data_IF_056604169556
#
_entry.id   IF_056604169556
#
_cell.length_a   1.000
_cell.length_b   1.000
_cell.length_c   1.000
_cell.angle_alpha   90.00
_cell.angle_beta   90.00
_cell.angle_gamma   90.00
#
_symmetry.space_group_name_H-M   'P 1'
#
loop_
_entity.id
_entity.type
_entity.pdbx_description
1 polymer ?
#
# COMPACT_ATOMS: atom_id res chain seq x y z
N UNK A 1 -3.85 -10.00 0.78
CA UNK A 1 -3.47 -9.18 2.20
C UNK A 1 -4.59 -8.05 1.88
N UNK A 2 -5.03 -7.55 2.93
CA UNK A 2 -5.88 -6.57 3.14
C UNK A 2 -5.04 -5.23 3.22
N UNK A 3 -5.85 -4.06 2.82
CA UNK A 3 -5.15 -2.87 3.73
C UNK A 3 -6.27 -2.40 4.56
N UNK A 4 -5.83 -1.12 5.50
CA UNK A 4 -6.80 -0.84 6.34
C UNK A 4 -6.40 0.96 5.56
N UNK A 5 -7.15 1.47 5.84
CA UNK A 5 -6.85 3.33 5.74
C UNK A 5 -7.54 3.73 7.08
N UNK A 6 -6.32 4.55 7.56
CA UNK A 6 -6.82 5.14 8.71
C UNK A 6 -7.28 6.63 8.64
N UNK A 7 -7.60 7.24 9.31
CA UNK A 7 -8.73 8.37 9.77
C UNK A 7 -7.53 9.93 9.20
N UNK A 8 -6.22 9.59 9.15
CA UNK A 8 -5.38 10.68 9.04
C UNK A 8 -5.04 10.49 7.48
N UNK A 9 -5.25 9.25 6.74
CA UNK A 9 -5.38 8.99 5.50
C UNK A 9 -4.29 8.02 5.19
N UNK A 10 -3.35 7.67 5.89
CA UNK A 10 -2.68 6.54 5.73
C UNK A 10 -3.13 5.26 5.33
N UNK A 11 -2.51 4.51 4.59
CA UNK A 11 -2.98 3.44 3.98
C UNK A 11 -2.05 2.04 4.28
N UNK A 12 -2.19 1.51 5.19
CA UNK A 12 -1.41 0.57 5.44
C UNK A 12 -1.86 -1.21 5.58
N UNK A 13 -0.96 -1.73 5.45
CA UNK A 13 -1.00 -3.51 5.05
C UNK A 13 -1.60 -3.94 6.75
N UNK A 14 -2.89 -4.46 6.13
CA UNK A 14 -4.39 -4.94 7.86
C UNK A 14 -3.45 -5.91 8.54
N UNK A 15 -2.50 -6.95 8.07
CA UNK A 15 -2.27 -7.85 8.68
C UNK A 15 -1.10 -7.03 9.98
N UNK A 16 -0.43 -5.96 9.45
CA UNK A 16 0.88 -5.59 10.30
C UNK A 16 0.36 -4.67 11.33
N UNK A 17 -0.88 -4.05 11.08
CA UNK A 17 -0.85 -2.76 12.11
C UNK A 17 -2.44 -3.08 12.49
N UNK A 18 -2.90 -3.11 13.82
CA UNK A 18 -3.64 -3.16 15.09
C UNK A 18 -4.99 -2.43 14.19
N UNK A 19 -6.04 -3.24 13.96
CA UNK A 19 -7.19 -2.33 13.83
C UNK A 19 -7.48 -0.96 14.93
N UNK A 20 -7.66 0.36 14.07
CA UNK A 20 -8.14 1.44 15.36
C UNK A 20 -9.71 1.75 14.80
N UNK A 21 -10.05 2.50 15.62
CA UNK A 21 -11.65 3.26 15.58
C UNK A 21 -11.52 4.25 14.18
N UNK A 22 -12.50 4.13 13.67
CA UNK A 22 -12.74 4.93 12.37
C UNK A 22 -11.58 4.57 11.05
N UNK A 23 -11.15 3.42 11.24
CA UNK A 23 -10.32 2.91 9.97
C UNK A 23 -11.43 2.45 9.10
N UNK A 24 -10.97 2.57 7.52
CA UNK A 24 -11.55 1.71 6.37
C UNK A 24 -10.91 0.55 6.18
N UNK A 25 -11.26 -0.48 5.72
CA UNK A 25 -10.99 -1.21 5.90
C UNK A 25 -11.28 -1.67 3.87
N UNK A 26 -10.38 -2.11 3.27
CA UNK A 26 -9.99 -2.37 1.85
C UNK A 26 -9.67 -4.07 1.99
N UNK A 27 -10.76 -4.39 1.05
CA UNK A 27 -10.25 -6.08 1.32
C UNK A 27 -9.64 -6.57 -0.01
N UNK A 28 -9.24 -7.94 -0.22
CA UNK A 28 -7.96 -8.57 -0.63
C UNK A 28 -8.09 -8.14 -2.17
N UNK A 29 -9.64 -8.02 -2.84
CA UNK A 29 -10.05 -8.01 -4.15
C UNK A 29 -10.05 -6.65 -4.71
N UNK A 30 -10.48 -5.76 -3.75
CA UNK A 30 -10.11 -4.11 -4.01
C UNK A 30 -8.68 -3.93 -4.13
N UNK A 31 -8.11 -4.54 -3.10
CA UNK A 31 -6.67 -3.88 -3.04
C UNK A 31 -5.58 -4.39 -4.17
N UNK A 32 -5.77 -6.03 -4.60
CA UNK A 32 -5.35 -6.48 -5.75
C UNK A 32 -5.93 -6.14 -7.10
N UNK A 33 -6.49 -5.27 -7.25
CA UNK A 33 -7.26 -4.32 -8.42
C UNK A 33 -6.14 -3.14 -8.48
N UNK A 34 -5.91 -2.59 -7.05
CA UNK A 34 -5.63 -1.13 -6.95
C UNK A 34 -3.79 -1.21 -7.34
N UNK A 35 -3.55 -2.34 -6.36
CA UNK A 35 -1.94 -2.29 -6.38
C UNK A 35 -1.32 -3.05 -7.58
N UNK A 36 -1.81 -4.85 -8.22
CA UNK A 36 -1.48 -5.47 -9.23
C UNK A 36 -2.08 -4.73 -10.68
N UNK A 37 -3.55 -4.61 -11.03
CA UNK A 37 -4.05 -4.42 -12.05
C UNK A 37 -3.43 -2.89 -12.26
N UNK A 38 -4.17 -1.69 -11.47
CA UNK A 38 -4.56 -0.48 -11.79
C UNK A 38 -3.51 0.41 -11.61
N UNK A 39 -2.09 -0.55 -10.40
CA UNK A 39 -0.95 0.15 -9.79
C UNK A 39 -1.51 1.34 -9.57
N UNK A 40 -2.26 1.89 -8.98
CA UNK A 40 -2.53 3.28 -8.31
C UNK A 40 -2.20 3.08 -7.01
N UNK A 41 -1.74 1.99 -6.35
CA UNK A 41 -1.33 2.24 -4.99
C UNK A 41 -0.21 1.33 -5.10
N UNK A 42 0.86 1.58 -4.40
CA UNK A 42 2.70 0.93 -4.34
C UNK A 42 3.07 0.48 -3.41
N UNK A 43 4.14 -0.18 -2.88
CA UNK A 43 4.88 0.14 -2.06
C UNK A 43 6.08 -0.29 -2.18
N UNK A 44 6.95 -0.05 -1.03
CA UNK A 44 8.46 -0.52 -1.03
C UNK A 44 8.86 -2.04 -1.14
N UNK A 45 10.10 -2.10 -1.38
CA UNK A 45 10.70 -3.94 -1.66
C UNK A 45 10.22 -4.89 -0.23
N UNK A 46 10.20 -5.85 -0.65
CA UNK A 46 8.83 -6.81 0.53
C UNK A 46 10.35 -6.53 2.06
N UNK A 47 11.75 -6.59 2.27
CA UNK A 47 12.20 -6.40 3.42
C UNK A 47 11.97 -5.37 3.90
N UNK A 48 11.63 -4.02 3.60
CA UNK A 48 11.43 -2.44 3.85
C UNK A 48 10.07 -2.78 4.38
N UNK A 49 8.63 -3.22 3.49
CA UNK A 49 7.55 -3.19 3.73
C UNK A 49 7.22 -4.28 4.79
N UNK A 50 8.04 -5.35 5.52
CA UNK A 50 7.76 -5.82 6.43
C UNK A 50 8.11 -5.31 7.51
N UNK A 51 8.80 -4.04 7.69
CA UNK A 51 9.15 -3.44 8.65
C UNK A 51 7.97 -2.02 8.99
N UNK A 52 7.74 -1.52 7.48
CA UNK A 52 6.82 -0.22 8.07
C UNK A 52 5.27 -0.78 7.57
N UNK A 53 5.08 -1.27 6.38
CA UNK A 53 3.73 -1.99 6.18
C UNK A 53 2.70 -0.90 5.66
N UNK A 54 3.47 0.00 5.21
CA UNK A 54 2.79 1.04 4.34
C UNK A 54 2.81 1.23 2.76
N UNK A 55 1.81 1.68 2.36
CA UNK A 55 0.90 1.27 0.84
C UNK A 55 0.95 2.96 0.82
N UNK A 56 1.37 3.53 -0.43
CA UNK A 56 1.05 5.12 -1.13
C UNK A 56 0.41 4.90 -2.36
N UNK A 57 -0.88 5.94 -2.43
CA UNK A 57 -1.02 6.18 -3.49
C UNK A 57 0.02 6.66 -4.77
N UNK A 58 -0.14 6.43 -6.16
CA UNK A 58 1.45 6.40 -6.96
C UNK A 58 1.86 7.87 -7.03
N UNK A 59 1.20 8.66 -6.97
CA UNK A 59 1.45 10.13 -7.06
C UNK A 59 1.89 11.00 -5.86
N UNK A 60 1.71 10.12 -4.48
CA UNK A 60 1.84 10.69 -3.08
C UNK A 60 2.64 10.07 -2.74
N UNK A 61 3.68 9.42 -2.81
CA UNK A 61 4.77 8.69 -1.89
C UNK A 61 5.77 9.91 -1.53
N UNK A 62 6.09 9.57 -0.25
CA UNK A 62 6.89 10.53 0.68
C UNK A 62 8.37 10.30 -0.24
N UNK A 63 8.87 11.77 -0.21
CA UNK A 63 10.25 11.89 -0.53
C UNK A 63 11.08 10.67 0.34
N UNK A 64 12.56 10.38 -0.22
CA UNK A 64 13.35 9.38 0.42
C UNK A 64 12.54 7.72 0.29
N UNK A 65 11.36 7.35 -0.08
CA UNK A 65 10.75 6.33 -0.34
C UNK A 65 11.52 5.23 -1.45
N UNK A 66 11.65 4.25 -0.99
CA UNK A 66 12.34 3.12 -2.62
C UNK A 66 10.92 2.56 -2.64
N UNK A 67 10.70 2.74 -3.95
CA UNK A 67 9.45 1.86 -4.96
C UNK A 67 9.89 1.01 -4.97
N UNK A 68 9.01 -0.36 -5.04
CA UNK A 68 9.28 -1.67 -5.33
C UNK A 68 9.18 -1.61 -7.07
N UNK A 69 10.43 -2.35 -7.83
CA UNK A 69 10.60 -2.07 -9.16
C UNK A 69 9.46 -2.67 -9.56
N UNK A 70 8.59 -3.49 -9.06
CA UNK A 70 7.27 -4.01 -10.18
C UNK A 70 6.35 -2.65 -10.77
N UNK A 71 6.65 -2.06 -9.38
CA UNK A 71 5.65 -0.94 -9.87
C UNK A 71 5.88 0.48 -10.91
N UNK A 72 7.14 0.19 -11.17
CA UNK A 72 8.04 1.28 -11.63
C UNK A 72 8.31 1.09 -13.07
N UNK A 73 8.53 -0.53 -13.29
CA UNK A 73 8.79 -1.20 -14.72
C UNK A 73 7.30 -1.35 -15.34
N UNK A 74 7.87 -0.44 -16.94
CA UNK A 74 6.20 -0.51 -17.75
C UNK A 74 6.42 -1.99 -18.34
N UNK A 75 5.71 -2.28 -17.33
CA UNK A 75 5.45 -3.80 -18.20
C UNK A 75 3.98 -3.63 -18.63
N UNK A 76 3.60 -3.72 -20.54
CA UNK A 76 2.50 -3.68 -20.56
C UNK A 76 1.55 -4.76 -20.32
#
# INVERSE_FOLDING_TARGET
>A
MALRIRRDGRVLCAAMHEPQDGDTYINDALHYRLSVTDRVLVTEPFDQHAQRGEWWWRNAVPEGVDIDPFYTSNNP
#
